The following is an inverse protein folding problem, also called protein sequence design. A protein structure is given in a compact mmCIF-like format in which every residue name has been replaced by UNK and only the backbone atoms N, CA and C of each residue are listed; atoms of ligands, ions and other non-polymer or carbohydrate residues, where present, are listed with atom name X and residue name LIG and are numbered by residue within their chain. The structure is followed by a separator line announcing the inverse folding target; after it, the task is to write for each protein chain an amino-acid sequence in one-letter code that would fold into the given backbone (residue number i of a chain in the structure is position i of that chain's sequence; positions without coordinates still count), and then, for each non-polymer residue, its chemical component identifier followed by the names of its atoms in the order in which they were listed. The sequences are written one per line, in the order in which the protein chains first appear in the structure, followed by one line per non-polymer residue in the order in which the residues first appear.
data_IF_444199285348
#
_entry.id   IF_444199285348
#
_cell.length_a   1.000
_cell.length_b   1.000
_cell.length_c   1.000
_cell.angle_alpha   90.00
_cell.angle_beta   90.00
_cell.angle_gamma   90.00
#
_symmetry.space_group_name_H-M   'P 1'
#
loop_
_entity.id
_entity.type
_entity.pdbx_description
1 polymer ?
#
# COMPACT_ATOMS: atom_id res chain seq x y z
N UNK A 1 5.70 29.43 9.13
CA UNK A 1 5.61 28.29 8.78
C UNK A 1 5.55 26.97 9.75
N UNK A 2 4.08 26.67 9.71
CA UNK A 2 3.51 25.64 10.94
C UNK A 2 2.31 25.00 9.87
N UNK A 3 2.67 23.59 9.62
CA UNK A 3 1.31 22.67 8.81
C UNK A 3 1.29 22.16 10.14
N UNK A 4 -0.55 22.26 10.33
CA UNK A 4 -1.35 21.60 10.71
C UNK A 4 -1.08 19.92 11.33
N UNK A 5 -1.26 19.67 13.00
CA UNK A 5 -0.87 18.37 13.18
C UNK A 5 -2.00 17.46 13.04
N UNK A 6 -2.45 17.28 12.26
CA UNK A 6 -3.63 16.00 12.87
C UNK A 6 -2.64 14.43 12.39
N UNK A 7 -2.75 14.20 13.91
CA UNK A 7 -1.74 13.20 14.51
C UNK A 7 -2.93 11.56 13.88
N UNK A 8 -2.87 11.11 12.72
CA UNK A 8 -3.08 9.63 12.76
C UNK A 8 -2.68 8.62 13.54
N UNK A 9 -3.18 7.99 14.45
CA UNK A 9 -2.67 7.07 15.29
C UNK A 9 -2.83 5.41 14.41
N UNK A 10 -1.70 5.36 13.68
CA UNK A 10 -2.28 3.71 13.10
C UNK A 10 -2.34 2.66 14.62
N UNK A 11 -3.92 2.42 14.68
CA UNK A 11 -3.99 1.40 15.57
C UNK A 11 -3.35 0.03 16.15
N UNK A 12 -2.66 -0.22 15.10
CA UNK A 12 -1.72 -1.44 15.23
C UNK A 12 -0.43 -0.73 15.38
N UNK A 13 0.84 0.38 15.68
CA UNK A 13 1.78 0.29 15.86
C UNK A 13 2.03 2.27 16.93
N UNK A 14 2.38 1.73 18.58
CA UNK A 14 2.22 2.60 19.01
C UNK A 14 3.19 3.78 18.86
N UNK A 15 3.95 3.80 17.28
CA UNK A 15 4.71 4.87 17.07
C UNK A 15 4.46 5.82 16.90
N UNK A 16 5.33 7.21 17.41
CA UNK A 16 4.86 8.45 16.96
C UNK A 16 4.04 9.15 15.65
N UNK A 17 4.90 8.28 14.69
CA UNK A 17 5.45 8.79 13.49
C UNK A 17 4.48 8.28 12.42
N UNK A 18 3.18 9.45 12.56
CA UNK A 18 2.45 9.02 11.72
C UNK A 18 2.92 9.59 10.41
N UNK A 19 3.86 8.99 9.64
CA UNK A 19 3.80 9.79 8.29
C UNK A 19 3.19 8.43 7.19
N UNK A 20 3.12 8.70 5.96
CA UNK A 20 2.39 8.01 5.03
C UNK A 20 2.89 6.73 4.63
N UNK A 21 4.47 6.73 4.73
CA UNK A 21 4.97 5.62 4.22
C UNK A 21 4.94 5.19 5.76
N UNK A 22 4.96 5.66 6.86
CA UNK A 22 5.12 4.33 8.14
C UNK A 22 3.40 3.57 7.87
N UNK A 23 2.39 4.65 7.84
CA UNK A 23 0.95 3.93 8.04
C UNK A 23 0.59 3.09 6.64
N UNK A 24 1.11 3.37 5.94
CA UNK A 24 0.59 2.74 4.67
C UNK A 24 1.37 1.43 4.17
N UNK A 25 3.02 1.47 4.55
CA UNK A 25 4.05 0.78 3.83
C UNK A 25 4.80 -0.08 4.84
N UNK A 26 5.94 0.88 5.85
CA UNK A 26 6.78 0.46 6.51
C UNK A 26 5.84 -0.07 7.66
N UNK A 27 4.84 -0.23 8.44
CA UNK A 27 4.29 -0.76 10.06
C UNK A 27 4.17 -1.88 9.49
N UNK A 28 5.30 -2.86 10.42
CA UNK A 28 5.11 -4.52 10.38
C UNK A 28 3.54 -4.56 10.60
N UNK A 29 2.76 -4.17 10.90
CA UNK A 29 1.41 -4.84 11.12
C UNK A 29 0.73 -4.82 9.52
N UNK A 30 1.43 -3.53 8.42
CA UNK A 30 1.02 -3.51 7.01
C UNK A 30 1.85 -4.29 5.91
N UNK A 31 3.08 -4.39 6.47
CA UNK A 31 3.95 -5.58 5.58
C UNK A 31 3.33 -6.62 4.90
N UNK A 32 3.02 -7.30 5.68
CA UNK A 32 2.25 -8.77 5.47
C UNK A 32 0.96 -8.55 4.60
N UNK A 33 0.49 -7.77 4.60
CA UNK A 33 -0.87 -7.32 3.92
C UNK A 33 -0.77 -7.52 2.34
N UNK A 34 0.56 -6.01 2.47
CA UNK A 34 0.74 -6.29 0.76
C UNK A 34 1.90 -7.08 0.15
N UNK A 35 2.63 -7.91 0.57
CA UNK A 35 2.77 -9.30 0.63
C UNK A 35 2.26 -10.03 0.40
N UNK A 36 1.33 -10.00 0.58
CA UNK A 36 -0.18 -11.06 0.53
C UNK A 36 -0.53 -10.58 -0.62
N UNK A 37 -1.13 -9.27 -1.40
CA UNK A 37 -1.42 -8.61 -2.03
C UNK A 37 -0.44 -9.03 -3.34
N UNK A 38 0.28 -8.84 -3.03
CA UNK A 38 1.92 -9.01 -4.60
C UNK A 38 1.52 -10.01 -4.71
N UNK A 39 1.18 -11.21 -3.69
CA UNK A 39 1.36 -12.78 -4.06
C UNK A 39 0.54 -13.16 -4.83
N UNK A 40 -0.30 -12.98 -4.21
CA UNK A 40 -2.09 -13.27 -5.27
C UNK A 40 -1.74 -12.55 -6.42
N UNK A 41 -1.82 -11.59 -6.88
CA UNK A 41 -1.33 -10.21 -7.84
C UNK A 41 -0.63 -11.22 -8.60
N UNK A 42 0.55 -11.42 -8.40
CA UNK A 42 1.39 -12.50 -9.23
C UNK A 42 0.92 -13.70 -9.95
N UNK A 43 0.60 -14.43 -8.61
CA UNK A 43 -0.18 -15.53 -9.15
C UNK A 43 -1.33 -15.58 -10.19
N UNK A 44 -2.25 -14.93 -10.03
CA UNK A 44 -3.24 -14.61 -10.97
C UNK A 44 -2.95 -13.94 -12.12
N UNK A 45 -1.92 -13.12 -12.28
CA UNK A 45 -1.22 -12.47 -13.76
C UNK A 45 -0.16 -13.22 -13.90
N UNK A 46 0.66 -14.41 -13.70
CA UNK A 46 1.96 -14.94 -14.30
C UNK A 46 3.03 -13.86 -14.29
N UNK A 47 2.97 -12.94 -13.25
CA UNK A 47 3.92 -12.12 -13.39
C UNK A 47 4.37 -11.82 -11.69
N UNK A 48 5.49 -11.45 -12.53
CA UNK A 48 6.30 -11.36 -10.89
C UNK A 48 6.47 -9.92 -10.37
N UNK A 49 5.33 -9.52 -9.49
CA UNK A 49 4.53 -8.39 -8.82
C UNK A 49 6.18 -7.73 -7.55
N UNK A 50 6.53 -7.10 -8.10
CA UNK A 50 7.65 -6.23 -6.91
C UNK A 50 7.00 -5.71 -6.08
N UNK A 51 7.39 -6.00 -4.86
CA UNK A 51 7.04 -5.86 -3.36
C UNK A 51 7.59 -4.18 -3.12
N UNK A 52 7.18 -3.44 -3.68
CA UNK A 52 7.82 -1.76 -3.86
C UNK A 52 6.03 -0.52 -3.46
N UNK A 53 6.78 0.12 -2.66
CA UNK A 53 5.82 1.23 -1.90
C UNK A 53 5.69 1.98 -3.02
N UNK A 54 6.25 2.08 -4.59
CA UNK A 54 6.17 3.40 -5.06
C UNK A 54 5.14 2.58 -6.20
N UNK A 55 5.28 1.13 -6.43
CA UNK A 55 4.35 1.00 -6.98
C UNK A 55 2.77 0.42 -6.43
N UNK A 56 2.66 -0.21 -5.55
CA UNK A 56 1.64 -0.11 -4.51
C UNK A 56 1.35 1.48 -3.80
N UNK A 57 1.87 2.07 -3.28
CA UNK A 57 1.25 3.35 -2.59
C UNK A 57 1.44 4.38 -3.53
N UNK A 58 2.19 5.03 -4.79
CA UNK A 58 2.08 5.67 -5.58
C UNK A 58 1.61 5.14 -6.99
N UNK A 59 1.34 4.10 -6.84
CA UNK A 59 0.42 3.85 -8.63
C UNK A 59 1.78 3.78 -9.82
N UNK A 60 2.99 4.16 -9.57
CA UNK A 60 3.92 4.02 -10.23
C UNK A 60 3.83 3.19 -10.80
N UNK A 61 3.23 2.60 -12.56
CA UNK A 61 3.60 1.91 -12.94
C UNK A 61 5.19 1.35 -14.05
N UNK A 62 5.74 3.02 -14.04
CA UNK A 62 7.15 2.96 -14.15
C UNK A 62 7.95 1.09 -13.51
N UNK A 63 7.83 0.86 -13.05
CA UNK A 63 8.74 -0.20 -12.52
C UNK A 63 8.43 -1.31 -12.60
N UNK A 64 7.26 -1.84 -13.47
CA UNK A 64 7.53 -2.69 -13.93
C UNK A 64 6.72 -2.95 -15.72
N UNK A 65 7.14 -3.49 -16.59
CA UNK A 65 6.68 -3.29 -17.95
C UNK A 65 5.08 -4.33 -17.55
N UNK A 66 4.06 -3.80 -17.73
CA UNK A 66 2.70 -4.66 -17.27
C UNK A 66 1.99 -3.91 -18.40
N UNK A 67 1.41 -4.89 -19.10
CA UNK A 67 -0.05 -4.63 -20.00
C UNK A 67 -0.96 -3.61 -19.50
N UNK A 68 -1.95 -3.13 -20.23
CA UNK A 68 -2.61 -2.19 -19.76
C UNK A 68 -3.68 -2.55 -18.80
N UNK A 69 -4.27 -4.04 -18.74
CA UNK A 69 -5.30 -4.53 -18.31
C UNK A 69 -4.44 -5.13 -16.73
N UNK A 70 -3.44 -5.49 -17.10
CA UNK A 70 -2.69 -5.77 -15.84
C UNK A 70 -2.62 -4.74 -14.57
N UNK A 71 -1.82 -3.49 -15.32
CA UNK A 71 -1.61 -2.39 -14.93
C UNK A 71 -2.91 -1.85 -14.23
N UNK A 72 -3.95 -1.77 -14.76
CA UNK A 72 -5.52 -1.52 -14.32
C UNK A 72 -5.68 -2.52 -12.99
N UNK A 73 -5.42 -3.45 -13.14
CA UNK A 73 -5.68 -4.65 -12.28
C UNK A 73 -4.85 -4.53 -11.05
N UNK A 74 -3.74 -3.84 -11.08
CA UNK A 74 -2.80 -3.82 -9.56
C UNK A 74 -3.40 -2.74 -9.24
N UNK A 75 -3.78 -1.37 -9.89
CA UNK A 75 -4.22 -0.14 -9.17
C UNK A 75 -5.06 0.12 -8.72
N UNK A 76 -5.79 -0.98 -9.29
CA UNK A 76 -7.46 -1.14 -8.53
C UNK A 76 -7.26 -1.54 -7.29
N UNK A 77 -6.54 -2.94 -6.97
CA UNK A 77 -6.16 -3.93 -5.86
C UNK A 77 -5.61 -2.96 -5.00
N UNK A 78 -4.88 -1.79 -4.95
CA UNK A 78 -3.86 -0.93 -4.71
C UNK A 78 -4.60 -0.02 -3.85
N UNK A 79 -5.51 0.98 -4.32
CA UNK A 79 -6.74 1.53 -4.25
C UNK A 79 -7.72 0.99 -3.03
N UNK A 80 -7.90 0.02 -3.29
CA UNK A 80 -8.66 -0.68 -2.40
C UNK A 80 -8.17 -0.95 -0.98
N UNK A 81 -6.94 -1.79 -0.96
CA UNK A 81 -5.91 -1.80 -0.50
C UNK A 81 -5.79 -0.48 0.91
N UNK A 82 -5.60 0.20 0.13
CA UNK A 82 -5.32 1.92 0.74
C UNK A 82 -6.29 1.80 1.83
N UNK A 83 -7.71 2.06 1.37
CA UNK A 83 -8.70 2.27 1.87
C UNK A 83 -9.29 1.25 2.83
N UNK A 84 -9.14 -0.09 2.74
CA UNK A 84 -9.22 -1.22 4.20
C UNK A 84 -7.89 -0.57 5.01
N UNK A 85 -6.79 -0.54 4.67
CA UNK A 85 -5.57 0.07 6.21
C UNK A 85 -6.17 1.27 6.50
N UNK A 86 -7.01 2.25 5.76
CA UNK A 86 -7.74 3.44 6.15
C UNK A 86 -8.63 3.12 7.45
N UNK A 87 -9.27 2.22 6.65
CA UNK A 87 -11.29 2.14 7.38
C UNK A 87 -10.77 1.44 8.78
N UNK A 88 -9.50 0.57 8.26
CA UNK A 88 -9.04 -0.22 10.21
C UNK A 88 -8.06 0.17 10.89
N UNK A 89 -7.99 1.99 10.78
CA UNK A 89 -7.19 2.95 11.30
C UNK A 89 -8.70 3.65 12.20
N UNK A 90 -9.64 3.50 11.59
CA UNK A 90 -11.03 4.25 12.18
C UNK A 90 -11.58 3.42 12.68
N UNK A 91 -11.87 2.48 12.96
CA UNK A 91 -12.83 1.42 13.74
C UNK A 91 -11.89 1.09 15.06
#
# INVERSE_FOLDING_TARGET
KQQEKRRGTSRGCKREEGTLIHMFWSCPCVVPFWKSITEHLSNITNVNIPLSPRLMILGDTSVCKLSKVIAKMILSSALIGKKNILLATSL
#
